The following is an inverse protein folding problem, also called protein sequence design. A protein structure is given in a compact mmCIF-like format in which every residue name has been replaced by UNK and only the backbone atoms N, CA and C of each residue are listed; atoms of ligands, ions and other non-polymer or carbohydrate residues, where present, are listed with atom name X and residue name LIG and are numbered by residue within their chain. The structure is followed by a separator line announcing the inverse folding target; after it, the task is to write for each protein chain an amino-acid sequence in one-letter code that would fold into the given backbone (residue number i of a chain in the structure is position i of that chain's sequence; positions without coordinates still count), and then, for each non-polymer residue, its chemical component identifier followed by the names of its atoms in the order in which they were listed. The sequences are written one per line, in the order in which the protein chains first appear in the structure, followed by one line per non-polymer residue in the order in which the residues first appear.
data_IF_311121726702
#
_entry.id   IF_311121726702
#
_cell.length_a   1.000
_cell.length_b   1.000
_cell.length_c   1.000
_cell.angle_alpha   90.00
_cell.angle_beta   90.00
_cell.angle_gamma   90.00
#
_symmetry.space_group_name_H-M   'P 1'
#
loop_
_entity.id
_entity.type
_entity.pdbx_description
1 polymer ?
#
# COMPACT_ATOMS: atom_id res chain seq x y z
N UNK A 1 -4.47 -10.76 -24.45
CA UNK A 1 -3.25 -11.45 -24.22
C UNK A 1 -2.07 -10.40 -25.06
N UNK A 2 -0.91 -10.43 -24.62
CA UNK A 2 0.34 -10.02 -25.14
C UNK A 2 1.33 -10.94 -24.88
N UNK A 3 2.09 -10.83 -25.84
CA UNK A 3 3.59 -11.77 -26.61
C UNK A 3 4.04 -11.56 -25.22
N UNK A 4 5.21 -12.56 -24.72
CA UNK A 4 6.34 -12.33 -23.97
C UNK A 4 7.39 -10.83 -24.49
N UNK A 5 7.61 -10.33 -23.80
CA UNK A 5 9.14 -9.28 -23.75
C UNK A 5 8.04 -7.89 -24.42
N UNK A 6 7.11 -7.90 -25.20
CA UNK A 6 6.27 -6.83 -26.00
C UNK A 6 6.64 -5.44 -25.48
N UNK A 7 7.08 -5.12 -24.50
CA UNK A 7 7.62 -3.96 -23.85
C UNK A 7 8.69 -3.53 -24.59
N UNK A 8 9.80 -4.48 -24.57
CA UNK A 8 11.17 -3.86 -24.65
C UNK A 8 11.30 -3.55 -25.97
N UNK A 9 10.03 -3.90 -26.76
CA UNK A 9 10.15 -2.68 -28.21
C UNK A 9 9.60 -1.48 -28.05
N UNK A 10 8.96 -0.79 -27.08
CA UNK A 10 7.98 0.36 -26.59
C UNK A 10 9.34 0.98 -25.70
N UNK A 11 9.70 0.75 -24.86
CA UNK A 11 10.59 1.70 -24.02
C UNK A 11 11.81 2.14 -25.18
N UNK A 12 12.61 3.74 -25.00
CA UNK A 12 14.30 3.66 -25.07
C UNK A 12 15.06 2.94 -24.68
N UNK A 13 15.93 2.47 -25.51
CA UNK A 13 17.00 1.56 -25.24
C UNK A 13 18.15 2.25 -23.98
N UNK A 14 18.22 3.71 -24.17
CA UNK A 14 18.47 4.30 -22.96
C UNK A 14 17.89 5.85 -22.21
N UNK A 15 17.93 5.40 -20.95
CA UNK A 15 17.42 6.20 -20.11
C UNK A 15 17.53 7.38 -20.47
N UNK A 16 16.24 8.57 -20.39
CA UNK A 16 16.51 9.83 -20.69
C UNK A 16 16.81 10.59 -19.31
N UNK A 17 17.82 11.73 -20.01
CA UNK A 17 18.97 12.31 -19.02
C UNK A 17 18.29 13.73 -18.68
N UNK A 18 17.00 13.58 -19.22
CA UNK A 18 15.87 15.28 -18.81
C UNK A 18 14.77 14.37 -18.19
N UNK A 19 14.02 15.49 -17.59
CA UNK A 19 12.91 15.20 -16.93
C UNK A 19 11.51 15.43 -18.34
N UNK A 20 10.61 14.21 -17.97
CA UNK A 20 9.69 14.37 -19.00
C UNK A 20 8.48 14.81 -18.04
N UNK A 21 7.57 15.30 -18.86
CA UNK A 21 6.41 15.73 -18.58
C UNK A 21 5.84 14.43 -17.85
N UNK A 22 4.59 14.95 -16.93
CA UNK A 22 4.29 13.51 -16.35
C UNK A 22 3.03 13.46 -17.57
N UNK A 23 2.41 14.22 -18.51
CA UNK A 23 0.91 14.14 -19.37
C UNK A 23 1.95 12.64 -20.70
N UNK A 24 3.20 13.05 -20.85
CA UNK A 24 3.58 12.05 -21.67
C UNK A 24 3.67 10.48 -20.78
N UNK A 25 4.49 10.13 -19.51
CA UNK A 25 4.88 9.77 -18.58
C UNK A 25 2.92 9.01 -18.84
N UNK A 26 1.68 9.45 -18.62
CA UNK A 26 0.76 8.80 -18.29
C UNK A 26 0.06 8.17 -19.93
N UNK A 27 0.39 8.94 -20.98
CA UNK A 27 -0.02 8.50 -22.33
C UNK A 27 0.68 6.96 -22.11
N UNK A 28 2.38 6.78 -21.85
CA UNK A 28 2.96 5.78 -22.14
C UNK A 28 1.92 4.70 -21.15
N UNK A 29 1.96 5.07 -19.71
CA UNK A 29 1.31 3.77 -19.29
C UNK A 29 -0.59 3.76 -19.93
N UNK A 30 -0.80 4.39 -20.16
CA UNK A 30 -2.15 4.10 -20.91
C UNK A 30 -1.90 3.29 -22.09
N UNK A 31 -1.49 3.34 -22.87
CA UNK A 31 -0.85 2.79 -24.13
C UNK A 31 0.10 1.27 -24.04
N UNK A 32 0.72 1.88 -23.46
CA UNK A 32 2.07 0.36 -23.23
C UNK A 32 1.60 -0.25 -21.99
N UNK A 33 0.93 0.06 -20.81
CA UNK A 33 1.25 -1.16 -19.50
C UNK A 33 -0.08 -1.08 -19.52
N UNK A 34 -1.46 -0.63 -19.34
CA UNK A 34 -2.73 -0.82 -19.48
C UNK A 34 -2.88 -2.03 -20.26
N UNK A 35 -2.80 -2.36 -21.11
CA UNK A 35 -3.38 -3.39 -22.51
C UNK A 35 -2.58 -4.66 -22.11
N UNK A 36 -1.13 -4.55 -21.31
CA UNK A 36 -0.72 -5.74 -21.18
C UNK A 36 -0.66 -6.38 -19.36
N UNK A 37 -1.49 -5.54 -18.67
CA UNK A 37 -2.42 -5.85 -17.41
C UNK A 37 -2.95 -6.25 -17.37
N UNK A 38 -3.00 -7.45 -16.65
CA UNK A 38 -4.41 -8.20 -15.66
C UNK A 38 -5.08 -7.68 -14.46
N UNK A 39 -6.25 -7.03 -15.25
CA UNK A 39 -6.88 -6.49 -14.78
C UNK A 39 -7.82 -7.33 -13.79
N UNK A 40 -6.84 -7.37 -12.51
CA UNK A 40 -7.46 -7.93 -11.17
C UNK A 40 -9.04 -7.25 -10.63
N UNK A 41 -9.29 -5.98 -11.22
CA UNK A 41 -10.26 -5.36 -10.04
C UNK A 41 -11.48 -5.09 -10.81
N UNK A 42 -11.28 -6.06 -12.19
CA UNK A 42 -12.46 -6.28 -13.15
C UNK A 42 -13.69 -6.54 -12.21
N UNK A 43 -15.27 -6.97 -12.69
CA UNK A 43 -15.93 -7.80 -11.90
C UNK A 43 -16.40 -9.09 -12.26
N UNK A 44 -15.45 -9.30 -13.58
CA UNK A 44 -15.41 -10.68 -14.14
C UNK A 44 -14.22 -11.30 -14.15
N UNK A 45 -13.08 -11.26 -13.18
CA UNK A 45 -11.81 -11.78 -13.45
C UNK A 45 -12.33 -12.85 -11.51
N UNK A 46 -11.81 -14.23 -12.08
CA UNK A 46 -12.43 -15.12 -11.26
C UNK A 46 -10.88 -15.89 -11.25
N UNK A 47 -9.87 -15.60 -11.50
CA UNK A 47 -8.53 -16.29 -11.34
C UNK A 47 -8.15 -16.31 -10.06
N UNK A 48 -7.34 -17.61 -9.81
CA UNK A 48 -6.99 -17.23 -7.87
C UNK A 48 -7.64 -16.60 -6.73
N UNK A 49 -7.47 -15.65 -5.82
CA UNK A 49 -7.67 -15.23 -4.94
C UNK A 49 -8.11 -13.78 -5.49
N UNK A 50 -9.33 -13.20 -4.88
CA UNK A 50 -9.37 -11.32 -5.31
C UNK A 50 -8.35 -10.50 -4.81
N UNK A 51 -7.84 -9.64 -5.87
CA UNK A 51 -7.64 -8.38 -4.87
C UNK A 51 -8.39 -7.67 -4.37
N UNK A 52 -8.47 -7.81 -3.57
CA UNK A 52 -9.79 -6.66 -3.03
C UNK A 52 -9.30 -5.17 -2.76
N UNK A 53 -9.88 -4.10 -2.97
CA UNK A 53 -9.44 -3.05 -2.74
C UNK A 53 -10.70 -1.98 -2.86
N UNK A 54 -10.86 -0.80 -1.82
CA UNK A 54 -11.68 -0.16 -1.36
C UNK A 54 -11.53 1.26 -1.51
N UNK A 55 -12.42 2.12 -1.29
CA UNK A 55 -12.02 3.38 -2.03
C UNK A 55 -11.23 4.47 -0.62
N UNK A 56 -11.32 3.78 0.55
CA UNK A 56 -10.95 4.04 1.67
C UNK A 56 -9.66 3.35 1.75
N UNK A 57 -9.07 2.22 1.35
CA UNK A 57 -8.02 1.77 1.08
C UNK A 57 -7.49 2.58 0.77
N UNK A 58 -7.57 2.94 -0.61
CA UNK A 58 -6.78 3.68 -1.68
C UNK A 58 -6.70 5.10 -0.84
N UNK A 59 -7.54 5.83 -0.54
CA UNK A 59 -6.99 7.26 0.32
C UNK A 59 -5.97 6.87 1.89
N UNK A 60 -6.53 5.76 2.42
CA UNK A 60 -5.45 5.05 3.12
C UNK A 60 -4.07 5.23 2.73
N UNK A 61 -3.70 4.88 1.79
CA UNK A 61 -2.42 4.43 1.13
C UNK A 61 -2.18 6.14 0.41
N UNK A 62 -2.59 6.79 -0.26
CA UNK A 62 -2.37 8.22 -0.32
C UNK A 62 -1.60 9.01 0.34
N UNK A 63 -2.91 8.68 1.55
CA UNK A 63 -2.10 9.84 2.86
C UNK A 63 -1.08 9.25 3.14
N UNK A 64 -0.67 7.43 3.56
CA UNK A 64 0.95 6.84 3.97
C UNK A 64 1.66 7.85 3.15
N UNK A 65 1.29 7.25 1.85
CA UNK A 65 2.35 8.02 0.83
C UNK A 65 3.12 9.77 1.09
N UNK A 66 1.64 10.05 1.04
CA UNK A 66 2.02 11.58 1.47
C UNK A 66 2.29 12.18 2.67
N UNK A 67 2.82 11.55 3.76
CA UNK A 67 3.24 11.40 5.05
C UNK A 67 5.08 11.32 4.84
N UNK A 68 4.88 10.25 4.01
CA UNK A 68 6.37 9.32 3.90
C UNK A 68 7.16 9.35 5.03
N UNK A 69 6.29 8.35 6.13
CA UNK A 69 6.84 8.13 7.36
C UNK A 69 7.55 7.43 7.51
N UNK A 70 8.43 7.22 7.87
CA UNK A 70 9.50 6.37 8.05
C UNK A 70 9.30 5.37 9.60
N UNK A 71 8.49 3.99 9.61
CA UNK A 71 7.85 3.60 10.81
C UNK A 71 9.18 2.05 11.44
N UNK A 72 10.49 2.58 11.29
CA UNK A 72 10.78 1.54 11.60
C UNK A 72 11.31 1.58 13.44
N UNK A 73 10.66 2.09 13.73
CA UNK A 73 10.43 2.06 15.53
C UNK A 73 9.68 2.36 15.94
N UNK A 74 8.96 2.03 16.90
CA UNK A 74 7.23 2.28 17.94
C UNK A 74 7.47 3.75 17.72
N UNK A 75 8.34 4.22 18.46
CA UNK A 75 8.47 6.10 18.68
C UNK A 75 8.45 7.02 17.32
N UNK A 76 8.88 6.18 16.09
CA UNK A 76 8.53 6.65 14.79
C UNK A 76 7.01 6.91 14.54
N UNK A 77 6.23 6.02 14.74
CA UNK A 77 4.90 6.12 14.24
C UNK A 77 3.79 5.08 15.35
N UNK A 78 3.67 6.04 16.37
CA UNK A 78 2.77 5.85 17.37
C UNK A 78 1.12 5.64 16.81
N UNK A 79 0.66 6.00 15.77
CA UNK A 79 -0.65 6.00 15.14
C UNK A 79 -0.37 4.58 14.55
N UNK A 80 0.39 4.17 13.47
CA UNK A 80 0.33 3.51 12.97
C UNK A 80 0.27 2.07 13.83
N UNK A 81 0.86 1.72 15.13
CA UNK A 81 1.11 1.05 15.97
C UNK A 81 -0.43 1.17 16.93
N UNK A 82 -1.39 2.35 16.73
CA UNK A 82 -2.55 2.31 17.70
C UNK A 82 -3.85 1.80 16.09
N UNK A 83 -3.75 1.86 15.21
CA UNK A 83 -4.60 0.98 14.40
C UNK A 83 -4.22 -0.23 14.22
N UNK A 84 -3.17 -0.86 14.37
CA UNK A 84 -2.96 -2.42 14.86
C UNK A 84 -3.71 -2.83 15.70
N UNK A 85 -3.35 -1.97 16.81
CA UNK A 85 -4.07 -2.81 18.09
C UNK A 85 -5.74 -2.44 18.45
N UNK A 86 -6.40 -1.83 17.58
CA UNK A 86 -7.67 -1.48 17.17
C UNK A 86 -8.25 -2.81 16.26
N UNK A 87 -7.47 -3.22 14.77
CA UNK A 87 -7.64 -4.35 14.41
C UNK A 87 -7.69 -5.55 15.41
N UNK A 88 -6.55 -5.50 15.98
CA UNK A 88 -6.15 -6.98 16.81
C UNK A 88 -7.34 -7.17 17.70
N UNK A 89 -8.01 -5.88 18.53
CA UNK A 89 -9.05 -5.65 19.21
C UNK A 89 -10.86 -6.47 18.78
N UNK A 90 -10.90 -5.99 17.01
CA UNK A 90 -11.71 -6.10 16.46
C UNK A 90 -11.70 -7.39 16.02
N UNK A 91 -10.77 -8.53 16.22
CA UNK A 91 -10.58 -9.33 15.70
C UNK A 91 -10.75 -10.89 16.91
N UNK A 92 -10.94 -10.28 17.89
CA UNK A 92 -10.92 -10.69 19.45
C UNK A 92 -10.24 -11.58 19.81
N UNK A 93 -8.90 -11.03 19.42
CA UNK A 93 -7.43 -11.95 19.77
C UNK A 93 -7.04 -12.13 21.35
N UNK A 94 -6.66 -13.14 21.87
CA UNK A 94 -6.16 -13.32 23.23
C UNK A 94 -4.94 -12.07 23.13
N UNK A 95 -5.12 -11.63 24.49
CA UNK A 95 -4.53 -10.04 25.12
C UNK A 95 -2.95 -10.84 24.55
N UNK A 96 -2.28 -11.56 24.86
CA UNK A 96 -0.89 -12.36 24.85
C UNK A 96 -0.29 -11.29 23.74
N UNK A 97 -1.16 -11.16 22.43
CA UNK A 97 -0.42 -10.45 21.15
C UNK A 97 -0.51 -9.20 21.39
N UNK A 98 -1.16 -8.57 21.93
CA UNK A 98 -1.26 -6.61 21.95
C UNK A 98 -0.39 -6.30 23.00
N UNK A 99 0.97 -5.84 23.04
CA UNK A 99 2.07 -5.64 24.13
C UNK A 99 2.31 -4.39 23.94
N UNK A 100 1.71 -3.28 23.96
CA UNK A 100 2.08 -1.75 23.54
C UNK A 100 1.03 -1.06 24.14
N UNK A 101 -0.25 -1.29 24.27
CA UNK A 101 -1.29 -0.32 24.92
C UNK A 101 -1.18 -1.24 26.74
N UNK A 102 -0.75 -2.67 26.99
CA UNK A 102 -1.19 -2.56 28.13
C UNK A 102 -0.06 -2.36 28.91
N UNK A 103 1.37 -2.11 28.63
CA UNK A 103 2.51 -1.34 29.17
C UNK A 103 2.25 0.07 28.99
N UNK A 104 1.71 0.88 28.53
CA UNK A 104 1.35 1.68 28.04
C UNK A 104 0.12 2.36 29.30
N UNK A 105 -0.54 1.45 29.43
CA UNK A 105 -1.96 1.82 30.52
C UNK A 105 -1.76 0.81 32.37
N UNK A 106 -0.19 0.32 32.16
CA UNK A 106 -0.30 -0.05 33.35
C UNK A 106 0.86 0.84 33.66
N UNK A 107 1.67 1.28 33.05
CA UNK A 107 2.42 2.67 33.32
C UNK A 107 1.77 3.97 34.03
N UNK A 108 0.51 4.60 33.35
CA UNK A 108 -0.35 5.38 33.30
C UNK A 108 -0.91 4.77 35.07
N UNK A 109 -1.63 3.37 34.92
CA UNK A 109 -2.10 3.35 36.77
C UNK A 109 -0.91 3.63 37.73
N UNK A 110 0.09 2.74 37.57
CA UNK A 110 1.22 3.04 38.45
C UNK A 110 1.90 4.48 38.60
N UNK A 111 1.72 5.43 37.82
CA UNK A 111 1.77 6.79 38.03
C UNK A 111 0.58 7.89 38.86
N UNK A 112 -0.19 7.38 38.82
CA UNK A 112 -1.62 7.60 39.92
C UNK A 112 -1.37 6.93 41.38
#
# INVERSE_FOLDING_TARGET
QVEPYYLQNRFPINIPNKAEPIGAILEDVKNDIIPGSSHWQRPNHYAYYPCTTSIAGVLGETLAALFNVIGFHWISSLAATEVMDWLANMLNKPRTVIHLLQVRRERRESTK
#
